data_IF_009270915537
#
_entry.id   IF_009270915537
#
_cell.length_a   1.000
_cell.length_b   1.000
_cell.length_c   1.000
_cell.angle_alpha   90.00
_cell.angle_beta   90.00
_cell.angle_gamma   90.00
#
_symmetry.space_group_name_H-M   'P 1'
#
loop_
_entity.id
_entity.type
_entity.pdbx_description
1 polymer ?
#
# COMPACT_ATOMS: atom_id res chain seq x y z
N UNK A 1 -12.98 -4.25 -37.62
CA UNK A 1 -13.20 -5.97 -37.76
C UNK A 1 -13.23 -7.07 -36.85
N UNK A 2 -15.23 -6.83 -35.83
CA UNK A 2 -15.28 -7.77 -35.33
C UNK A 2 -17.10 -7.09 -35.49
N UNK A 3 -17.79 -8.13 -35.71
CA UNK A 3 -19.39 -7.61 -36.22
C UNK A 3 -20.11 -7.90 -35.12
N UNK A 4 -21.04 -7.15 -34.76
CA UNK A 4 -21.90 -8.30 -33.46
C UNK A 4 -23.28 -8.06 -34.10
N UNK A 5 -23.90 -9.34 -34.30
CA UNK A 5 -25.30 -9.01 -35.57
C UNK A 5 -26.39 -9.10 -33.93
N UNK A 6 -27.35 -8.12 -34.71
CA UNK A 6 -27.86 -7.12 -33.99
C UNK A 6 -29.52 -7.81 -34.83
N UNK A 7 -29.90 -9.19 -34.40
CA UNK A 7 -31.15 -9.56 -35.15
C UNK A 7 -32.46 -9.92 -34.35
N UNK A 8 -31.87 -9.66 -32.50
CA UNK A 8 -32.72 -10.29 -31.52
C UNK A 8 -33.91 -9.42 -30.91
N UNK A 9 -34.31 -8.31 -31.27
CA UNK A 9 -34.78 -7.37 -30.81
C UNK A 9 -36.02 -6.71 -31.82
N UNK A 10 -36.31 -6.94 -33.21
CA UNK A 10 -37.86 -6.70 -33.87
C UNK A 10 -38.16 -5.35 -33.85
N UNK A 11 -37.32 -4.24 -33.80
CA UNK A 11 -37.64 -2.86 -34.12
C UNK A 11 -37.26 -2.38 -35.72
N UNK A 12 -38.37 -2.05 -36.45
CA UNK A 12 -37.83 -1.67 -37.52
C UNK A 12 -37.28 -0.12 -37.06
N UNK A 13 -36.70 0.03 -38.80
CA UNK A 13 -34.91 0.86 -38.55
C UNK A 13 -35.27 2.41 -38.87
N UNK A 14 -35.94 2.81 -38.56
CA UNK A 14 -36.29 4.57 -39.16
C UNK A 14 -37.25 5.22 -38.65
N UNK A 15 -36.98 5.09 -36.91
CA UNK A 15 -36.42 6.11 -36.08
C UNK A 15 -35.93 6.10 -34.75
N UNK A 16 -34.36 6.58 -34.57
CA UNK A 16 -34.42 7.82 -33.67
C UNK A 16 -33.06 8.01 -33.78
N UNK A 17 -32.69 9.10 -34.23
CA UNK A 17 -31.36 10.12 -34.51
C UNK A 17 -31.69 11.00 -32.93
N UNK A 18 -32.37 11.12 -32.66
CA UNK A 18 -32.15 11.92 -31.32
C UNK A 18 -31.96 11.87 -29.86
N UNK A 19 -31.95 10.53 -30.00
CA UNK A 19 -31.99 10.17 -28.30
C UNK A 19 -30.17 9.75 -28.18
N UNK A 20 -29.68 9.46 -29.88
CA UNK A 20 -28.17 9.07 -29.35
C UNK A 20 -27.69 10.41 -29.72
N UNK A 21 -27.96 11.33 -30.02
CA UNK A 21 -27.68 12.97 -30.53
C UNK A 21 -27.51 13.40 -28.87
N UNK A 22 -28.67 13.38 -28.00
CA UNK A 22 -28.77 14.29 -27.06
C UNK A 22 -27.51 13.34 -25.80
N UNK A 23 -27.55 11.99 -26.56
CA UNK A 23 -25.98 11.62 -25.39
C UNK A 23 -25.09 11.72 -25.72
N UNK A 24 -24.64 12.07 -27.14
CA UNK A 24 -23.30 12.39 -27.10
C UNK A 24 -23.23 13.35 -26.93
N UNK A 25 -24.50 14.69 -26.84
CA UNK A 25 -24.00 16.20 -26.55
C UNK A 25 -24.01 16.47 -25.18
N UNK A 26 -24.63 15.10 -24.27
CA UNK A 26 -24.48 15.42 -22.88
C UNK A 26 -22.77 14.41 -23.02
N UNK A 27 -22.20 13.72 -23.08
CA UNK A 27 -21.03 13.21 -22.82
C UNK A 27 -19.79 14.12 -23.30
N UNK A 28 -20.22 14.97 -24.53
CA UNK A 28 -19.37 16.07 -24.59
C UNK A 28 -19.98 17.16 -23.93
N UNK A 29 -20.46 17.85 -23.18
CA UNK A 29 -20.66 18.53 -22.15
C UNK A 29 -20.17 18.37 -21.05
N UNK A 30 -20.41 17.54 -20.55
CA UNK A 30 -19.69 16.64 -19.29
C UNK A 30 -18.12 16.66 -19.48
N UNK A 31 -17.49 16.46 -20.58
CA UNK A 31 -15.83 16.26 -21.17
C UNK A 31 -15.49 17.44 -20.84
N UNK A 32 -16.48 18.71 -21.60
CA UNK A 32 -16.03 19.89 -21.75
C UNK A 32 -15.89 21.04 -20.70
N UNK A 33 -17.09 20.31 -19.52
CA UNK A 33 -16.72 20.75 -18.44
C UNK A 33 -15.49 20.86 -17.38
N UNK A 34 -15.53 19.01 -17.68
CA UNK A 34 -14.14 18.71 -17.08
C UNK A 34 -12.92 19.49 -17.27
N UNK A 35 -13.04 19.42 -18.82
CA UNK A 35 -11.75 19.95 -19.79
C UNK A 35 -11.50 21.38 -19.76
N UNK A 36 -12.64 22.49 -18.62
CA UNK A 36 -12.53 23.77 -18.27
C UNK A 36 -12.52 23.92 -16.94
N UNK A 37 -12.84 22.96 -16.12
CA UNK A 37 -12.13 23.26 -14.88
C UNK A 37 -10.87 23.10 -14.76
N UNK A 38 -10.34 21.93 -15.55
CA UNK A 38 -8.87 21.19 -15.36
C UNK A 38 -7.67 23.01 -16.12
N UNK A 39 -8.47 23.94 -16.97
CA UNK A 39 -7.85 24.64 -17.69
C UNK A 39 -7.51 25.56 -16.56
N UNK A 40 -8.92 25.85 -16.04
CA UNK A 40 -9.22 27.37 -14.63
C UNK A 40 -7.92 26.84 -13.53
N UNK A 41 -7.78 25.58 -12.93
CA UNK A 41 -6.89 24.91 -12.16
C UNK A 41 -5.24 25.33 -12.68
N UNK A 42 -5.07 24.48 -14.30
CA UNK A 42 -3.77 24.70 -14.63
C UNK A 42 -3.68 26.62 -14.47
N UNK A 43 -4.48 27.59 -15.02
CA UNK A 43 -4.25 28.80 -14.85
C UNK A 43 -3.70 29.12 -13.45
N UNK A 44 -4.54 28.70 -12.38
CA UNK A 44 -3.90 29.03 -11.10
C UNK A 44 -2.53 28.52 -10.60
N UNK A 45 -2.21 26.98 -11.13
CA UNK A 45 -0.81 27.06 -11.33
C UNK A 45 -0.05 27.38 -11.35
N UNK A 46 -0.20 28.40 -12.95
CA UNK A 46 0.76 29.00 -13.81
C UNK A 46 1.56 30.39 -12.74
N UNK A 47 0.79 30.50 -11.67
CA UNK A 47 1.12 32.02 -10.88
C UNK A 47 1.54 31.11 -9.80
N UNK A 48 1.49 30.00 -9.06
CA UNK A 48 2.10 29.74 -8.18
C UNK A 48 3.36 29.09 -8.48
N UNK A 49 3.81 28.41 -9.83
CA UNK A 49 4.89 27.60 -10.03
C UNK A 49 6.48 28.65 -10.62
N UNK A 50 6.00 29.91 -10.65
CA UNK A 50 7.42 31.16 -10.69
C UNK A 50 7.64 31.00 -9.13
N UNK A 51 7.63 30.17 -8.12
CA UNK A 51 7.80 31.13 -6.94
C UNK A 51 8.56 29.92 -5.96
N UNK A 52 8.66 28.21 -5.96
CA UNK A 52 8.97 27.70 -5.68
C UNK A 52 10.56 26.97 -5.32
N UNK A 53 11.57 27.36 -5.05
CA UNK A 53 12.99 26.25 -5.03
C UNK A 53 12.86 24.76 -4.54
N UNK A 54 11.82 24.00 -4.11
CA UNK A 54 11.46 22.86 -3.36
C UNK A 54 11.32 21.81 -4.18
N UNK A 55 11.10 22.12 -5.62
CA UNK A 55 10.46 21.01 -6.40
C UNK A 55 11.23 20.34 -7.08
N UNK A 56 12.99 20.36 -6.43
CA UNK A 56 14.16 19.48 -7.11
C UNK A 56 14.21 18.36 -6.42
N UNK A 57 13.92 17.40 -5.33
CA UNK A 57 14.36 16.77 -4.10
C UNK A 57 12.89 15.29 -5.00
N UNK A 58 11.63 16.04 -4.93
CA UNK A 58 10.66 14.96 -5.44
C UNK A 58 10.51 14.40 -6.29
N UNK A 59 10.73 15.55 -7.47
CA UNK A 59 11.46 15.18 -9.17
C UNK A 59 11.94 14.26 -9.33
N UNK A 60 13.14 14.49 -8.47
CA UNK A 60 14.29 13.43 -8.71
C UNK A 60 14.07 11.87 -8.10
N UNK A 61 13.00 12.11 -7.08
CA UNK A 61 12.91 10.58 -6.47
C UNK A 61 11.80 9.95 -7.46
N UNK A 62 10.87 11.02 -7.93
CA UNK A 62 10.25 10.18 -9.06
C UNK A 62 10.95 9.60 -10.43
N UNK A 63 11.81 9.90 -10.58
CA UNK A 63 12.84 9.95 -11.98
C UNK A 63 13.64 8.42 -11.26
N UNK A 64 13.89 8.60 -10.23
CA UNK A 64 14.68 7.23 -9.60
C UNK A 64 13.64 6.06 -9.25
N UNK A 65 12.46 6.34 -8.94
CA UNK A 65 11.69 5.41 -8.77
C UNK A 65 11.30 4.62 -9.99
N UNK A 66 10.63 5.23 -10.88
CA UNK A 66 10.04 4.85 -11.95
C UNK A 66 10.56 3.87 -13.04
N UNK A 67 11.97 3.08 -13.08
CA UNK A 67 12.12 2.34 -13.83
C UNK A 67 11.40 1.35 -13.18
N UNK A 68 12.48 1.12 -11.84
CA UNK A 68 12.16 -0.31 -11.13
C UNK A 68 10.09 -0.62 -11.08
N UNK A 69 9.60 0.68 -10.81
CA UNK A 69 8.16 0.44 -10.91
C UNK A 69 7.49 0.15 -12.72
N UNK A 70 8.10 0.56 -13.77
CA UNK A 70 7.98 0.17 -14.83
C UNK A 70 8.37 -1.63 -15.00
N UNK A 71 9.34 -1.73 -14.46
CA UNK A 71 10.04 -3.01 -14.16
C UNK A 71 8.75 -4.23 -13.61
N UNK A 72 8.33 -3.87 -12.55
CA UNK A 72 7.42 -4.42 -11.58
C UNK A 72 6.37 -4.80 -12.38
N UNK A 73 5.80 -3.48 -13.15
CA UNK A 73 4.26 -4.04 -14.49
C UNK A 73 4.53 -5.38 -15.34
N UNK A 74 5.82 -5.23 -15.86
CA UNK A 74 6.15 -5.69 -16.58
C UNK A 74 6.51 -7.15 -16.12
N UNK A 75 6.71 -7.30 -15.38
CA UNK A 75 6.88 -9.00 -14.48
C UNK A 75 5.49 -9.46 -14.17
N UNK A 76 4.70 -8.33 -13.48
CA UNK A 76 3.55 -8.02 -13.16
C UNK A 76 2.62 -8.74 -14.53
N UNK A 77 2.92 -8.61 -16.03
CA UNK A 77 1.89 -8.78 -16.98
C UNK A 77 1.12 -7.65 -17.08
N UNK A 78 0.86 -6.09 -16.18
CA UNK A 78 -0.38 -5.41 -16.18
C UNK A 78 -0.70 -5.38 -17.54
N UNK A 79 -2.02 -5.00 -18.41
CA UNK A 79 -1.89 -5.23 -19.42
C UNK A 79 -1.48 -3.12 -19.25
N UNK A 80 -1.04 -3.26 -20.66
CA UNK A 80 -0.88 -1.95 -21.15
C UNK A 80 -1.73 -0.72 -20.92
N UNK A 81 -3.05 -0.89 -21.02
CA UNK A 81 -3.93 -0.02 -20.77
C UNK A 81 -4.06 0.56 -19.33
N UNK A 82 -4.14 -0.62 -18.69
CA UNK A 82 -4.46 -0.42 -16.85
C UNK A 82 -3.45 0.18 -16.54
N UNK A 83 -2.25 0.10 -16.98
CA UNK A 83 -0.47 0.36 -16.68
C UNK A 83 -0.64 1.84 -16.95
N UNK A 84 -1.01 2.35 -17.91
CA UNK A 84 -1.33 4.12 -18.92
C UNK A 84 -2.26 4.43 -17.57
N UNK A 85 -3.61 3.78 -17.21
CA UNK A 85 -4.12 4.64 -16.32
C UNK A 85 -3.37 4.70 -15.21
N UNK A 86 -3.00 3.70 -14.38
CA UNK A 86 -2.49 3.79 -13.04
C UNK A 86 -1.14 4.91 -12.96
N UNK A 87 -0.67 4.75 -14.13
CA UNK A 87 0.31 5.68 -13.89
C UNK A 87 0.25 7.11 -14.29
N UNK A 88 -1.25 7.55 -15.21
CA UNK A 88 -1.58 8.81 -15.43
C UNK A 88 -1.76 9.54 -14.12
N UNK A 89 -3.45 8.41 -13.69
CA UNK A 89 -3.92 9.15 -12.26
C UNK A 89 -2.51 9.15 -11.21
N UNK A 90 -1.32 7.90 -10.84
CA UNK A 90 -0.61 8.34 -10.12
C UNK A 90 0.78 9.67 -10.12
N UNK A 91 0.76 9.71 -11.57
CA UNK A 91 1.86 11.06 -11.74
C UNK A 91 0.91 12.34 -10.94
N UNK A 92 -0.70 12.07 -11.91
CA UNK A 92 -1.44 13.67 -11.37
C UNK A 92 -1.44 13.99 -9.90
N UNK A 93 -1.96 12.61 -9.04
CA UNK A 93 -2.00 12.84 -7.94
C UNK A 93 -0.69 13.02 -7.14
N UNK A 94 0.57 12.44 -7.45
CA UNK A 94 1.97 13.02 -6.64
C UNK A 94 2.20 14.08 -7.06
N UNK A 95 2.07 14.94 -8.28
CA UNK A 95 2.52 16.40 -8.78
C UNK A 95 1.27 17.56 -8.27
N UNK A 96 0.17 16.64 -8.03
CA UNK A 96 -0.58 17.82 -7.64
C UNK A 96 -0.04 18.07 -6.09
N UNK A 97 -0.16 16.72 -5.32
CA UNK A 97 0.32 17.06 -3.78
C UNK A 97 1.95 17.86 -3.62
N UNK A 98 2.53 17.62 -4.62
CA UNK A 98 4.18 18.27 -4.49
C UNK A 98 4.30 19.96 -5.11
N UNK A 99 3.27 20.27 -6.02
CA UNK A 99 3.17 21.26 -6.68
C UNK A 99 1.92 22.22 -5.88
N UNK A 100 1.07 21.81 -5.18
CA UNK A 100 0.30 22.51 -3.70
C UNK A 100 0.99 23.45 -3.43
N UNK A 101 0.35 24.65 -3.50
CA UNK A 101 1.20 25.49 -2.33
C UNK A 101 0.51 25.14 -0.46
N UNK A 102 -0.56 24.68 -1.12
CA UNK A 102 -1.46 24.42 0.62
C UNK A 102 -1.28 23.26 0.67
N UNK A 103 -0.17 22.30 1.36
CA UNK A 103 -0.49 21.16 1.85
C UNK A 103 -1.92 20.47 2.31
N UNK A 104 -2.41 19.60 1.97
CA UNK A 104 -3.31 18.69 2.61
C UNK A 104 -2.95 18.46 4.11
N UNK A 105 -4.34 19.64 4.89
CA UNK A 105 -4.01 19.26 6.19
C UNK A 105 -4.51 18.21 6.77
N UNK A 106 -4.44 16.71 7.43
CA UNK A 106 -4.88 16.31 8.45
C UNK A 106 -5.68 16.05 9.45
N UNK A 107 -6.34 15.74 9.86
CA UNK A 107 -7.69 16.09 10.78
C UNK A 107 -6.73 15.04 12.10
N UNK A 108 -7.18 15.28 13.00
CA UNK A 108 -6.57 14.07 14.82
C UNK A 108 -7.36 12.90 13.64
N UNK A 109 -8.20 12.94 13.75
CA UNK A 109 -9.12 11.51 13.20
C UNK A 109 -9.42 11.66 11.48
N UNK A 110 -8.33 11.29 10.40
CA UNK A 110 -8.69 11.12 8.90
C UNK A 110 -9.18 10.29 8.55
N UNK A 111 -10.88 10.19 7.63
CA UNK A 111 -11.12 9.23 7.12
C UNK A 111 -10.86 9.06 5.52
N UNK A 112 -10.24 7.98 5.51
CA UNK A 112 -9.81 7.39 4.08
C UNK A 112 -11.04 8.22 3.03
N UNK A 113 -10.10 9.09 1.83
CA UNK A 113 -10.75 9.65 0.65
C UNK A 113 -11.56 8.35 -0.21
N UNK A 114 -12.74 7.77 -0.49
CA UNK A 114 -13.27 6.81 -0.79
C UNK A 114 -14.25 7.81 -1.81
N UNK A 115 -14.62 7.07 -3.19
CA UNK A 115 -15.70 7.90 -3.64
C UNK A 115 -15.77 6.95 -5.27
N UNK A 116 -16.61 7.31 -5.94
CA UNK A 116 -17.43 6.05 -7.10
C UNK A 116 -15.86 7.14 -8.11
N UNK A 117 -15.80 8.08 -8.39
CA UNK A 117 -14.91 8.84 -9.11
C UNK A 117 -13.31 8.89 -8.69
N UNK A 118 -13.12 8.82 -7.06
CA UNK A 118 -11.60 8.79 -6.74
C UNK A 118 -11.57 8.10 -5.50
N UNK A 119 -11.41 6.95 -5.43
CA UNK A 119 -10.84 6.33 -4.52
C UNK A 119 -9.49 5.66 -4.07
N UNK A 120 -8.72 6.54 -3.15
CA UNK A 120 -7.21 6.72 -2.91
C UNK A 120 -6.93 5.57 -2.60
N UNK A 121 -7.94 4.73 -1.26
CA UNK A 121 -7.72 3.68 -0.83
C UNK A 121 -7.30 2.29 -2.14
N UNK A 122 -7.94 2.26 -3.20
CA UNK A 122 -7.55 1.33 -4.45
C UNK A 122 -6.89 1.92 -5.15
N UNK A 123 -6.67 2.95 -5.25
CA UNK A 123 -5.36 3.76 -6.07
C UNK A 123 -4.37 3.22 -5.44
N UNK A 124 -4.20 3.33 -4.19
CA UNK A 124 -3.07 3.42 -3.41
C UNK A 124 -2.78 1.71 -3.47
N UNK A 125 -3.74 1.06 -3.12
CA UNK A 125 -3.39 -0.39 -3.57
C UNK A 125 -2.93 -0.87 -4.58
N UNK A 126 -3.26 -0.59 -5.65
CA UNK A 126 -3.02 -1.02 -6.99
C UNK A 126 -1.64 -0.22 -7.35
N UNK A 127 -1.31 1.03 -7.09
CA UNK A 127 -0.18 1.07 -6.81
C UNK A 127 1.06 0.23 -6.64
N UNK A 128 1.12 -0.26 -5.42
CA UNK A 128 1.60 -1.11 -4.96
C UNK A 128 2.05 -2.99 -5.58
N UNK A 129 0.54 -3.29 -5.70
CA UNK A 129 0.33 -4.32 -6.34
C UNK A 129 1.30 -4.82 -7.24
N UNK A 130 1.79 -4.37 -8.35
CA UNK A 130 2.81 -4.85 -9.45
C UNK A 130 3.84 -5.01 -8.88
N UNK A 131 4.07 -4.58 -7.31
CA UNK A 131 5.61 -4.75 -6.81
C UNK A 131 5.90 -5.84 -5.85
N UNK A 132 4.46 -6.00 -5.48
CA UNK A 132 4.60 -7.62 -4.70
C UNK A 132 5.13 -8.69 -5.41
N UNK A 133 6.05 -9.53 -4.61
CA UNK A 133 6.16 -10.67 -5.38
C UNK A 133 5.75 -12.26 -4.56
N UNK A 134 3.89 -12.15 -5.30
CA UNK A 134 3.19 -13.39 -5.13
C UNK A 134 3.43 -14.32 -4.45
N UNK A 135 4.23 -14.73 -5.33
CA UNK A 135 4.80 -16.23 -5.01
C UNK A 135 5.63 -16.69 -3.95
N UNK A 136 5.75 -15.87 -3.36
CA UNK A 136 6.97 -15.68 -2.09
C UNK A 136 6.00 -14.55 -0.89
N UNK A 137 4.82 -14.18 -1.06
CA UNK A 137 4.18 -13.38 -0.17
C UNK A 137 3.60 -14.42 0.52
N UNK A 138 3.30 -14.29 1.92
CA UNK A 138 2.35 -15.24 2.49
C UNK A 138 1.56 -14.25 4.05
N UNK A 139 0.49 -14.97 4.55
CA UNK A 139 0.37 -14.45 5.36
C UNK A 139 0.26 -15.63 6.54
N UNK A 140 0.57 -15.59 8.27
CA UNK A 140 0.69 -16.88 8.62
C UNK A 140 -0.35 -16.36 10.10
N UNK A 141 -0.86 -17.26 10.42
CA UNK A 141 -1.63 -16.93 11.23
C UNK A 141 -3.41 -16.51 11.18
N UNK A 142 -3.85 -17.44 10.32
CA UNK A 142 -4.50 -17.16 9.57
C UNK A 142 -5.66 -17.45 10.83
N UNK A 143 -5.37 -18.18 11.25
CA UNK A 143 -7.05 -18.35 12.41
C UNK A 143 -7.19 -17.22 13.88
N UNK A 144 -6.07 -16.71 13.95
CA UNK A 144 -6.04 -15.39 14.46
C UNK A 144 -6.64 -14.48 13.71
N UNK A 145 -6.32 -13.93 12.73
CA UNK A 145 -6.98 -13.31 11.40
C UNK A 145 -8.40 -13.49 11.16
N UNK A 146 -9.32 -14.79 11.58
CA UNK A 146 -10.61 -15.13 11.88
C UNK A 146 -10.93 -14.90 13.18
N UNK A 147 -10.14 -14.85 14.28
CA UNK A 147 -10.63 -14.29 15.59
C UNK A 147 -10.96 -13.02 15.34
N UNK A 148 -10.27 -12.16 14.42
CA UNK A 148 -10.06 -10.68 14.70
C UNK A 148 -10.86 -10.12 13.92
N UNK A 149 -11.92 -11.24 12.92
CA UNK A 149 -13.19 -10.80 11.82
C UNK A 149 -14.09 -10.70 12.59
N UNK A 150 -14.15 -11.98 13.85
CA UNK A 150 -15.13 -12.43 14.64
C UNK A 150 -15.06 -11.17 15.95
N UNK A 151 -14.19 -10.89 16.38
CA UNK A 151 -14.30 -9.96 17.02
C UNK A 151 -14.77 -8.70 16.96
N UNK A 152 -14.24 -7.91 15.87
CA UNK A 152 -15.04 -6.53 14.88
C UNK A 152 -17.07 -7.42 15.10
N UNK A 153 -16.96 -8.12 13.73
CA UNK A 153 -18.20 -8.51 13.62
C UNK A 153 -19.35 -8.86 14.87
N UNK A 154 -18.85 -8.66 16.41
CA UNK A 154 -19.20 -8.48 17.98
C UNK A 154 -19.46 -7.38 18.37
N UNK A 155 -19.11 -6.48 17.46
CA UNK A 155 -18.64 -4.66 17.69
C UNK A 155 -17.47 -4.50 18.98
N UNK A 156 -16.63 -5.55 19.39
CA UNK A 156 -15.59 -5.16 19.95
C UNK A 156 -14.62 -4.56 19.04
N UNK A 157 -13.72 -3.82 20.13
CA UNK A 157 -12.30 -3.46 19.36
C UNK A 157 -11.03 -4.00 19.04
N UNK A 158 -10.69 -3.71 18.18
CA UNK A 158 -9.54 -4.84 18.09
C UNK A 158 -7.63 -3.80 17.98
N UNK A 159 -6.68 -4.30 18.63
CA UNK A 159 -5.74 -2.84 18.67
C UNK A 159 -4.74 -4.54 18.11
N UNK A 160 -4.13 -3.97 16.84
CA UNK A 160 -3.10 -4.77 16.56
C UNK A 160 -1.78 -4.06 16.91
N UNK A 161 -0.69 -4.08 17.40
CA UNK A 161 0.53 -4.01 18.03
C UNK A 161 1.52 -4.48 16.96
N UNK A 162 2.16 -4.02 16.56
CA UNK A 162 2.90 -4.53 14.98
C UNK A 162 4.22 -3.70 14.75
N UNK A 163 5.15 -4.19 14.60
CA UNK A 163 6.89 -3.24 13.82
C UNK A 163 5.82 -2.97 12.53
N UNK A 164 7.21 -1.96 12.05
CA UNK A 164 7.04 -1.30 10.82
C UNK A 164 8.19 -0.69 10.47
N UNK A 165 7.88 -1.27 9.26
CA UNK A 165 9.43 -1.03 8.10
C UNK A 165 9.32 -0.02 7.01
N UNK A 166 7.81 0.09 6.66
CA UNK A 166 7.83 0.77 5.25
C UNK A 166 7.06 1.57 5.29
N UNK A 167 6.50 3.13 4.69
CA UNK A 167 5.51 4.02 4.61
C UNK A 167 4.49 3.06 3.52
N UNK A 168 4.71 1.99 3.03
CA UNK A 168 3.91 1.21 2.41
C UNK A 168 2.95 -0.29 3.32
N UNK A 169 3.11 -0.15 4.69
CA UNK A 169 3.34 -0.96 5.49
C UNK A 169 1.62 -0.87 5.86
N UNK A 170 0.48 -0.09 5.14
CA UNK A 170 -0.68 -0.12 5.15
C UNK A 170 -1.45 -0.48 4.04
N UNK A 171 -0.74 -0.38 2.78
CA UNK A 171 -0.94 -0.93 1.01
C UNK A 171 -1.07 -2.60 1.34
N UNK A 172 0.45 -3.02 1.85
CA UNK A 172 1.31 -4.31 2.11
C UNK A 172 -0.34 -4.94 2.45
N UNK A 173 -0.71 -4.66 4.20
CA UNK A 173 -1.77 -4.81 4.96
C UNK A 173 -2.60 -5.10 3.81
N UNK A 174 -3.31 -4.38 3.28
CA UNK A 174 -4.04 -4.95 2.65
C UNK A 174 -4.48 -5.89 1.44
N UNK A 175 -3.09 -5.65 0.71
CA UNK A 175 -3.05 -6.50 -0.65
C UNK A 175 -3.04 -7.81 -0.04
N UNK A 176 -2.47 -8.25 1.07
CA UNK A 176 -2.27 -9.35 1.41
C UNK A 176 -3.74 -9.86 2.17
N UNK A 177 -4.11 -8.70 3.09
CA UNK A 177 -5.84 -9.40 3.31
C UNK A 177 -6.91 -9.56 2.46
N UNK A 178 -6.63 -9.05 1.21
CA UNK A 178 -7.59 -9.24 0.24
C UNK A 178 -7.42 -10.64 -0.16
N UNK A 179 -5.94 -10.78 -0.70
CA UNK A 179 -5.73 -12.24 -1.39
C UNK A 179 -6.10 -13.16 -0.31
N UNK A 180 -6.55 -12.87 1.10
CA UNK A 180 -6.57 -14.01 1.98
C UNK A 180 -8.32 -13.84 2.08
N UNK A 181 -8.89 -13.35 1.66
CA UNK A 181 -10.46 -13.18 1.74
C UNK A 181 -11.29 -12.34 2.79
N UNK A 182 -10.30 -11.67 3.27
CA UNK A 182 -10.35 -10.63 4.22
C UNK A 182 -9.91 -9.32 4.29
N UNK A 183 -10.47 -8.76 2.78
CA UNK A 183 -10.22 -7.24 2.97
C UNK A 183 -10.97 -6.34 3.58
N UNK A 184 -11.86 -6.91 4.48
CA UNK A 184 -12.90 -5.75 5.26
C UNK A 184 -12.42 -5.09 6.55
N UNK A 185 -11.75 -6.20 6.84
CA UNK A 185 -9.97 -5.88 7.57
C UNK A 185 -9.13 -4.50 7.77
N UNK A 186 -8.60 -5.04 6.52
CA UNK A 186 -7.64 -3.64 6.43
C UNK A 186 -8.50 -2.68 5.74
N UNK A 187 -9.37 -2.62 4.95
CA UNK A 187 -10.27 -2.14 4.61
C UNK A 187 -10.72 -0.61 5.90
N UNK A 188 -11.13 -1.32 7.25
CA UNK A 188 -11.94 -0.77 8.07
C UNK A 188 -10.62 -0.54 8.78
N UNK A 189 -9.04 -0.34 9.13
CA UNK A 189 -8.19 -0.63 9.97
C UNK A 189 -7.52 0.84 9.83
N UNK A 190 -7.62 1.45 10.90
CA UNK A 190 -7.09 2.80 11.42
C UNK A 190 -6.05 2.74 11.94
N UNK A 191 -4.55 3.42 11.32
CA UNK A 191 -3.66 3.52 11.24
C UNK A 191 -3.05 4.96 12.51
N UNK A 192 -2.27 4.43 13.80
CA UNK A 192 -1.93 5.29 13.87
C UNK A 192 -0.43 6.22 12.96
N UNK A 193 -0.61 7.07 12.58
CA UNK A 193 0.24 7.58 11.88
C UNK A 193 1.18 8.47 12.33
N UNK A 194 2.42 9.13 12.34
CA UNK A 194 3.54 10.02 12.74
C UNK A 194 3.59 11.10 11.56
N UNK A 195 4.16 11.80 12.27
CA UNK A 195 3.67 13.32 11.07
C UNK A 195 4.46 13.31 9.42
N UNK A 196 5.61 12.45 9.17
CA UNK A 196 6.06 12.31 8.36
C UNK A 196 5.00 11.85 6.88
N UNK A 197 4.45 11.49 7.50
CA UNK A 197 3.38 10.09 6.42
C UNK A 197 2.16 11.36 5.70
N UNK A 198 2.32 12.37 7.18
CA UNK A 198 0.88 13.48 6.97
C UNK A 198 1.32 14.77 6.24
N UNK A 199 3.24 14.49 5.88
CA UNK A 199 3.89 16.12 5.64
C UNK A 199 4.55 15.78 4.59
N UNK A 200 4.65 14.75 4.09
CA UNK A 200 5.74 14.24 3.04
C UNK A 200 4.83 14.51 1.90
N UNK A 201 5.20 14.98 0.96
CA UNK A 201 3.85 15.89 -0.47
C UNK A 201 4.03 14.24 -1.17
N UNK A 202 5.17 13.63 -0.91
CA UNK A 202 4.99 12.25 -1.88
C UNK A 202 4.32 11.06 -1.20
N UNK A 203 4.13 11.43 0.14
CA UNK A 203 3.26 10.46 1.13
C UNK A 203 1.33 10.67 1.40
N UNK A 204 1.75 11.92 1.39
CA UNK A 204 0.15 12.95 1.53
C UNK A 204 -0.91 12.07 0.82
N UNK A 205 -0.69 11.48 -0.93
CA UNK A 205 -1.85 10.67 -1.37
C UNK A 205 -2.47 9.52 -0.99
N UNK A 206 -1.22 8.44 -0.67
CA UNK A 206 -1.29 7.15 0.07
C UNK A 206 -2.10 7.26 1.18
N UNK A 207 -1.76 8.06 1.95
CA UNK A 207 -2.27 8.49 3.65
C UNK A 207 -3.75 9.12 3.30
N UNK A 208 -4.06 9.89 2.54
CA UNK A 208 -4.82 10.66 2.60
C UNK A 208 -6.48 8.87 2.02
N UNK A 209 -5.52 8.12 1.49
CA UNK A 209 -6.86 6.88 1.16
C UNK A 209 -6.60 5.84 2.70
N UNK A 210 -6.63 6.65 3.38
CA UNK A 210 -6.23 5.38 4.63
C UNK A 210 -7.04 6.88 6.06
N UNK A 211 -7.10 5.32 7.01
CA UNK A 211 -8.11 6.37 8.05
C UNK A 211 -6.56 5.90 9.13
N UNK A 212 -6.78 7.30 9.66
CA UNK A 212 -5.61 7.54 10.09
C UNK A 212 -5.68 8.03 11.69
N UNK A 213 -4.85 7.70 12.51
CA UNK A 213 -5.00 8.96 13.74
C UNK A 213 -3.68 9.65 13.76
N UNK A 214 -3.36 10.84 13.57
CA UNK A 214 -2.51 12.03 13.24
C UNK A 214 -1.93 12.23 14.62
N UNK A 215 -0.80 11.44 15.03
CA UNK A 215 0.30 11.84 15.93
C UNK A 215 1.36 12.39 15.85
N UNK A 216 1.85 13.55 16.56
CA UNK A 216 3.63 13.49 17.06
C UNK A 216 3.61 12.29 17.97
N UNK A 217 4.98 11.22 17.17
CA UNK A 217 5.64 11.07 17.83
C UNK A 217 6.67 11.57 19.09
N UNK A 218 7.05 11.08 20.48
CA UNK A 218 7.86 11.58 21.34
C UNK A 218 9.44 11.87 20.23
N UNK A 219 9.62 11.43 19.27
CA UNK A 219 11.17 11.73 18.60
C UNK A 219 11.11 13.25 17.80
N UNK A 220 9.45 14.06 17.95
CA UNK A 220 9.78 15.27 17.20
C UNK A 220 8.80 16.15 18.09
N UNK A 221 8.15 16.14 19.53
CA UNK A 221 7.45 16.53 20.44
C UNK A 221 8.41 17.85 20.79
N UNK A 222 9.85 17.56 20.92
CA UNK A 222 10.78 18.55 21.66
C UNK A 222 11.10 18.79 20.91
N UNK A 223 11.05 18.81 19.47
CA UNK A 223 12.10 19.35 18.24
C UNK A 223 10.81 20.85 18.21
N UNK A 224 11.66 22.11 17.56
CA UNK A 224 10.82 23.28 17.26
C UNK A 224 10.96 24.45 18.20
N UNK A 225 10.02 25.41 18.02
CA UNK A 225 10.05 26.61 18.98
C UNK A 225 8.87 26.45 19.94
N UNK A 226 8.64 26.87 21.01
CA UNK A 226 7.75 26.95 22.32
C UNK A 226 6.44 26.41 21.80
N UNK A 227 5.84 27.91 20.68
CA UNK A 227 4.83 27.62 20.02
C UNK A 227 4.13 26.27 19.49
N UNK A 228 5.34 26.02 18.72
CA UNK A 228 5.48 24.68 17.41
C UNK A 228 5.28 23.48 18.46
N UNK A 229 5.96 22.88 19.74
CA UNK A 229 5.61 22.46 20.47
C UNK A 229 4.29 22.14 21.06
N UNK A 230 4.01 23.27 21.79
CA UNK A 230 2.63 23.37 22.14
C UNK A 230 1.02 23.21 21.22
N UNK A 231 1.60 23.19 19.96
CA UNK A 231 0.66 23.55 19.03
C UNK A 231 0.67 21.76 18.66
N UNK A 232 1.86 21.04 18.35
CA UNK A 232 2.02 19.26 18.87
C UNK A 232 1.38 18.88 19.61
N UNK A 233 1.72 19.03 21.56
CA UNK A 233 0.89 18.73 22.43
C UNK A 233 -0.82 19.00 21.87
N UNK A 234 -1.23 19.74 21.94
CA UNK A 234 -2.42 20.19 21.30
C UNK A 234 -3.35 19.14 20.65
N UNK A 235 -2.55 19.05 19.36
CA UNK A 235 -2.82 17.81 18.09
C UNK A 235 -3.11 17.13 19.07
N UNK A 236 -1.75 15.92 19.37
CA UNK A 236 -1.67 14.77 19.88
C UNK A 236 -2.87 15.00 21.23
N UNK A 237 -3.44 15.79 22.19
CA UNK A 237 -4.46 15.61 23.05
C UNK A 237 -5.62 15.72 22.17
N UNK A 238 -6.05 16.58 21.56
CA UNK A 238 -7.03 16.26 20.27
C UNK A 238 -7.20 14.52 19.63
N UNK A 239 -6.08 14.04 19.22
CA UNK A 239 -6.52 12.40 18.42
C UNK A 239 -6.36 11.60 19.30
N UNK A 240 -5.79 11.63 20.94
CA UNK A 240 -6.41 11.20 21.82
C UNK A 240 -7.84 11.28 22.26
N UNK A 241 -8.49 11.96 22.16
CA UNK A 241 -9.54 12.34 22.70
C UNK A 241 -10.42 11.03 21.41
N UNK A 242 -10.14 11.60 20.52
CA UNK A 242 -10.53 10.80 19.18
C UNK A 242 -10.28 9.23 19.58
N UNK A 243 -9.33 8.88 19.86
CA UNK A 243 -9.52 7.51 20.30
C UNK A 243 -10.25 6.72 20.83
N UNK A 244 -10.72 7.64 22.27
CA UNK A 244 -11.25 7.24 23.63
C UNK A 244 -12.56 7.48 22.76
N UNK A 245 -13.21 8.43 21.53
CA UNK A 245 -14.79 8.61 21.19
C UNK A 245 -14.26 6.88 20.47
N UNK A 246 -13.65 6.75 19.67
CA UNK A 246 -13.90 5.42 19.02
C UNK A 246 -13.81 4.15 19.55
N UNK A 247 -12.93 4.46 20.59
CA UNK A 247 -12.85 3.20 21.36
C UNK A 247 -14.21 2.96 22.08
N UNK A 248 -15.08 3.81 22.68
CA UNK A 248 -16.23 3.96 23.11
C UNK A 248 -17.24 3.43 22.35
N UNK A 249 -17.50 4.14 20.86
CA UNK A 249 -18.28 3.15 19.96
C UNK A 249 -17.80 2.10 19.67
N UNK A 250 -16.81 1.71 19.36
CA UNK A 250 -16.84 -0.20 19.40
C UNK A 250 -16.33 -0.41 17.68
N UNK A 251 -16.42 -1.61 17.51
CA UNK A 251 -16.18 -2.26 15.88
C UNK A 251 -14.52 -1.26 15.55
N UNK A 252 -13.85 -1.25 15.96
CA UNK A 252 -12.77 -0.07 15.21
C UNK A 252 -11.46 -0.91 15.41
N UNK A 253 -10.90 -1.11 14.27
CA UNK A 253 -9.37 -2.00 14.58
C UNK A 253 -8.26 -0.91 14.32
N UNK A 254 -7.49 -0.88 15.02
CA UNK A 254 -6.70 -0.22 15.28
C UNK A 254 -4.79 -0.70 14.99
N UNK A 255 -4.63 -0.43 14.11
CA UNK A 255 -3.11 -0.24 13.81
C UNK A 255 -2.05 0.47 14.64
N UNK A 256 -1.02 0.05 15.43
CA UNK A 256 -0.05 0.65 16.10
C UNK A 256 1.08 0.09 16.37
N UNK A 257 1.85 0.87 15.49
CA UNK A 257 3.70 0.83 15.55
C UNK A 257 4.32 1.45 16.96
N UNK A 258 4.76 0.76 18.06
CA UNK A 258 4.80 1.48 19.31
C UNK A 258 6.13 1.84 18.96
N UNK A 259 7.00 1.21 18.38
CA UNK A 259 8.32 1.84 18.23
C UNK A 259 8.51 3.48 17.85
N UNK A 260 7.66 3.88 16.93
CA UNK A 260 7.26 4.87 16.37
C UNK A 260 7.45 5.63 15.22
N UNK A 261 8.26 4.81 15.11
CA UNK A 261 9.38 4.59 13.38
C UNK A 261 9.49 3.56 12.78
N UNK A 262 10.19 3.22 11.84
CA UNK A 262 10.50 1.79 10.70
C UNK A 262 11.24 1.40 11.41
N UNK A 263 11.56 0.31 11.34
CA UNK A 263 12.77 -0.72 11.49
C UNK A 263 13.88 -0.36 10.84
N UNK A 264 14.88 -0.66 10.99
CA UNK A 264 16.54 -0.21 10.80
C UNK A 264 17.40 -1.56 10.72
N UNK A 265 18.35 -1.66 9.71
CA UNK A 265 19.56 -2.47 9.52
C UNK A 265 20.11 -2.17 11.03
N UNK A 266 20.07 -3.44 12.05
CA UNK A 266 21.58 -3.20 13.16
C UNK A 266 22.26 -3.31 12.41
N UNK A 267 23.46 -2.72 13.07
CA UNK A 267 24.92 -2.40 12.69
C UNK A 267 25.78 -3.84 12.78
N UNK A 268 25.30 -4.33 14.20
CA UNK A 268 25.90 -5.78 14.51
C UNK A 268 26.02 -7.17 13.06
N UNK A 269 24.60 -6.99 12.82
CA UNK A 269 23.98 -8.66 12.07
C UNK A 269 24.06 -8.18 10.55
N UNK A 270 24.09 -6.55 9.92
CA UNK A 270 23.27 -6.23 8.37
C UNK A 270 21.74 -6.96 8.91
N UNK A 271 21.11 -7.56 9.45
CA UNK A 271 19.58 -7.67 9.51
C UNK A 271 18.88 -6.45 10.03
N UNK A 272 17.68 -6.74 9.37
CA UNK A 272 16.28 -5.81 9.76
C UNK A 272 15.65 -6.70 10.94
N UNK A 273 15.26 -6.16 11.90
CA UNK A 273 14.44 -6.50 12.95
C UNK A 273 13.59 -5.49 13.69
N UNK A 274 12.52 -5.85 14.18
CA UNK A 274 11.72 -5.04 15.22
C UNK A 274 12.58 -3.91 16.01
N UNK A 275 11.77 -2.59 15.62
CA UNK A 275 12.76 -2.16 16.15
C UNK A 275 11.97 -1.66 18.04
N UNK A 276 12.91 -1.29 18.73
CA UNK A 276 12.44 -1.29 20.10
C UNK A 276 10.73 -0.41 20.50
N UNK A 277 9.99 -1.71 21.11
CA UNK A 277 8.36 -0.44 21.39
C UNK A 277 8.68 0.70 22.25
N UNK A 278 8.09 1.14 22.33
CA UNK A 278 7.31 2.45 23.20
C UNK A 278 6.58 1.61 24.40
N UNK A 279 7.20 1.55 25.17
CA UNK A 279 6.06 0.35 26.68
C UNK A 279 5.06 1.49 27.09
N UNK A 280 5.26 2.53 27.08
CA UNK A 280 3.95 3.98 27.44
C UNK A 280 3.15 3.63 26.66
N UNK A 281 3.43 3.71 25.12
CA UNK A 281 2.61 3.88 23.70
C UNK A 281 1.58 2.73 23.85
N UNK A 282 2.26 1.58 24.17
CA UNK A 282 1.58 0.14 24.47
C UNK A 282 0.39 0.45 25.79
N UNK A 283 1.00 0.79 26.68
CA UNK A 283 0.12 1.12 28.15
C UNK A 283 -1.00 2.12 28.08
N UNK A 284 -0.63 3.11 27.09
CA UNK A 284 -1.31 4.02 26.54
C UNK A 284 -2.84 3.35 26.16
N UNK A 285 -2.65 2.55 24.92
CA UNK A 285 -3.88 1.67 24.34
C UNK A 285 -4.76 1.04 25.16
N UNK A 286 -3.73 0.37 26.24
CA UNK A 286 -4.57 -0.89 27.19
C UNK A 286 -5.18 0.18 28.38
N UNK A 287 -4.79 1.58 28.78
CA UNK A 287 -5.60 2.44 29.67
C UNK A 287 -6.56 3.08 29.02
N UNK A 288 -6.48 3.29 27.40
CA UNK A 288 -7.81 3.83 26.57
C UNK A 288 -8.73 2.72 26.74
N UNK A 289 -8.46 1.54 26.30
CA UNK A 289 -9.67 0.55 26.15
C UNK A 289 -10.39 -0.09 28.26
N UNK A 290 -9.40 0.30 28.60
CA UNK A 290 -9.95 0.15 30.07
C UNK A 290 -10.91 1.19 30.41
N UNK A 291 -10.53 2.45 30.22
CA UNK A 291 -11.66 3.54 30.70
C UNK A 291 -12.60 2.68 29.66
N UNK A 292 -12.86 2.49 28.01
CA UNK A 292 -13.39 2.66 27.40
C UNK A 292 -14.59 1.69 28.31
N UNK A 293 -14.20 0.39 28.68
CA UNK A 293 -14.87 -0.73 28.99
C UNK A 293 -15.64 -0.35 30.60
N UNK A 294 -14.55 0.25 31.55
CA UNK A 294 -15.68 0.94 32.25
C UNK A 294 -16.98 2.03 31.88
N UNK A 295 -16.98 2.57 31.09
CA UNK A 295 -17.78 3.79 30.89
C UNK A 295 -19.08 2.81 29.70
N UNK A 296 -18.76 1.72 30.04
CA UNK A 296 -19.76 0.30 29.63
C UNK A 296 -19.34 0.57 27.73
N UNK A 297 -18.54 0.54 27.41
CA UNK A 297 -18.08 0.62 25.39
C UNK A 297 -17.99 -0.74 25.51
N UNK A 298 -17.26 -0.86 24.17
CA UNK A 298 -17.29 -2.57 24.12
C UNK A 298 -15.84 -3.01 24.24
N UNK A 299 -15.49 -4.44 24.57
CA UNK A 299 -14.51 -4.71 24.94
C UNK A 299 -13.44 -4.68 23.59
N UNK A 300 -12.15 -4.30 24.33
CA UNK A 300 -10.79 -4.10 23.24
C UNK A 300 -10.19 -5.85 23.60
N UNK A 301 -9.39 -5.93 22.24
CA UNK A 301 -8.54 -7.28 22.38
C UNK A 301 -7.68 -6.56 21.56
N UNK A 302 -6.33 -7.20 22.20
CA UNK A 302 -5.03 -7.32 21.32
C UNK A 302 -4.47 -8.28 20.93
N UNK A 303 -3.82 -7.81 19.70
CA UNK A 303 -3.25 -9.09 18.87
C UNK A 303 -1.72 -8.69 18.31
N UNK A 304 -0.80 -9.55 18.57
CA UNK A 304 0.60 -8.88 18.08
C UNK A 304 0.61 -9.39 16.47
N UNK A 305 1.14 -8.12 15.80
CA UNK A 305 1.68 -8.57 14.21
C UNK A 305 2.65 -8.26 14.01
N UNK A 306 3.08 -9.33 13.54
CA UNK A 306 4.81 -9.24 12.37
C UNK A 306 4.39 -8.88 11.16
N UNK A 307 5.35 -7.96 10.16
CA UNK A 307 5.34 -7.09 9.28
C UNK A 307 6.71 -7.39 8.10
N UNK A 308 6.94 -7.78 7.36
CA UNK A 308 8.32 -7.75 6.69
C UNK A 308 7.79 -7.16 5.13
N UNK A 309 8.41 -6.30 4.98
CA UNK A 309 8.11 -5.34 4.14
C UNK A 309 9.20 -4.48 3.43
N UNK A 310 10.12 -4.34 4.73
CA UNK A 310 11.48 -3.52 4.09
C UNK A 310 12.06 -3.65 2.60
N UNK A 311 11.94 -4.57 2.23
CA UNK A 311 12.45 -4.97 0.79
C UNK A 311 11.34 -4.24 -0.43
N UNK A 312 10.34 -3.72 0.06
CA UNK A 312 9.60 -3.05 -1.49
C UNK A 312 10.12 -1.66 -1.01
N UNK A 313 9.89 -0.86 -0.37
CA UNK A 313 10.03 0.22 -0.17
C UNK A 313 11.20 0.67 0.79
N UNK A 314 12.86 0.42 0.41
CA UNK A 314 13.37 0.01 1.85
C UNK A 314 14.12 1.50 2.35
N UNK A 315 13.70 2.06 3.68
CA UNK A 315 14.43 2.77 4.73
C UNK A 315 15.94 3.18 3.86
N UNK A 316 16.00 4.35 3.65
CA UNK A 316 17.12 4.89 3.96
C UNK A 316 18.89 4.29 4.93
N UNK A 317 19.72 4.09 4.27
CA UNK A 317 21.05 4.11 5.15
C UNK A 317 21.02 4.72 6.69
N UNK A 318 20.80 6.10 6.61
CA UNK A 318 21.36 6.88 7.44
C UNK A 318 20.15 7.17 8.16
N UNK A 319 20.79 7.33 9.53
CA UNK A 319 19.75 7.44 11.10
C UNK A 319 18.54 8.90 11.10
N UNK A 320 19.21 9.78 10.52
CA UNK A 320 18.73 11.29 10.31
C UNK A 320 17.74 11.54 8.77
N UNK A 321 17.17 10.58 8.44
CA UNK A 321 16.08 10.71 7.32
C UNK A 321 15.28 11.43 7.81
N UNK A 322 14.88 12.87 6.50
CA UNK A 322 14.33 13.80 6.34
C UNK A 322 13.22 13.91 5.51
N UNK A 323 11.89 14.58 5.70
CA UNK A 323 11.27 14.84 4.38
C UNK A 323 11.93 15.09 3.29
N UNK A 324 11.64 14.21 2.20
CA UNK A 324 12.17 14.63 0.31
C UNK A 324 13.19 13.45 0.52
N UNK A 325 13.39 12.34 1.48
CA UNK A 325 14.28 11.34 1.37
C UNK A 325 13.98 10.81 -0.06
N UNK A 326 15.49 10.28 -0.72
CA UNK A 326 16.01 9.24 -1.72
C UNK A 326 14.65 8.11 -1.47
N UNK A 327 14.10 7.82 -2.28
CA UNK A 327 13.14 6.73 -2.29
C UNK A 327 13.67 5.50 -3.77
N UNK A 328 13.59 4.36 -3.20
CA UNK A 328 13.98 3.45 -3.86
C UNK A 328 12.97 2.16 -3.89
N UNK A 329 12.39 1.69 -5.12
CA UNK A 329 11.57 0.58 -5.13
C UNK A 329 11.92 -0.60 -5.33
N UNK A 330 11.68 -1.37 -4.87
CA UNK A 330 12.25 -2.78 -5.87
C UNK A 330 11.26 -3.59 -5.27
N UNK A 331 10.42 -4.79 -6.63
CA UNK A 331 9.96 -6.12 -6.60
C UNK A 331 9.91 -6.94 -5.35
N UNK A 332 9.32 -7.22 -4.35
CA UNK A 332 10.15 -7.39 -3.22
C UNK A 332 9.02 -8.77 -2.77
N UNK A 333 9.36 -10.27 -2.38
CA UNK A 333 8.38 -10.66 -1.56
C UNK A 333 7.99 -9.83 0.09
N UNK A 334 6.87 -9.86 0.20
CA UNK A 334 6.18 -9.40 1.54
C UNK A 334 5.44 -10.08 2.41
N UNK A 335 5.46 -10.51 3.61
CA UNK A 335 4.86 -10.84 4.87
C UNK A 335 3.95 -10.39 6.09
N UNK A 336 2.99 -11.05 6.20
CA UNK A 336 2.71 -10.81 7.86
C UNK A 336 2.47 -12.11 8.45
N UNK A 337 2.01 -12.09 9.77
CA UNK A 337 2.06 -13.06 10.66
C UNK A 337 1.12 -12.57 12.18
N UNK A 338 -0.10 -12.82 12.14
CA UNK A 338 -1.04 -12.81 13.19
C UNK A 338 -0.34 -13.75 14.13
N UNK A 339 -0.59 -12.92 15.53
CA UNK A 339 -0.34 -14.47 16.64
C UNK A 339 -1.74 -13.76 17.35
N UNK A 340 -1.81 -14.72 18.36
CA UNK A 340 -2.43 -15.05 19.41
C UNK A 340 -3.79 -13.64 20.42
N UNK A 341 -4.63 -13.67 20.18
CA UNK A 341 -4.94 -12.42 21.44
C UNK A 341 -4.61 -12.63 22.86
N UNK A 342 -4.15 -10.98 22.98
CA UNK A 342 -3.00 -11.30 24.65
C UNK A 342 -3.89 -10.26 25.18
N UNK A 343 -3.97 -11.17 26.32
CA UNK A 343 -4.73 -10.35 27.87
C UNK A 343 -4.30 -10.32 28.90
N UNK A 344 -4.42 -8.49 29.22
CA UNK A 344 -3.39 -8.07 29.98
C UNK A 344 -3.28 -8.36 31.71
N UNK A 345 -4.69 -9.27 31.77
CA UNK A 345 -4.98 -9.53 33.35
C UNK A 345 -4.26 -10.87 33.66
N UNK A 346 -4.12 -11.74 32.63
CA UNK A 346 -3.56 -12.97 32.45
C UNK A 346 -2.23 -13.11 32.52
N UNK A 347 -1.41 -11.51 32.14
CA UNK A 347 -0.04 -11.73 31.81
C UNK A 347 0.44 -10.79 32.41
N UNK A 348 -0.57 -10.13 33.90
CA UNK A 348 -0.20 -10.01 35.31
C UNK A 348 -0.01 -8.28 35.25
N UNK A 349 -0.94 -7.78 34.33
CA UNK A 349 -1.36 -6.01 34.47
C UNK A 349 -0.72 -5.55 33.57
N UNK A 350 -0.78 -3.82 33.80
CA UNK A 350 -0.55 -3.16 33.04
C UNK A 350 1.49 -2.90 32.90
N UNK A 351 2.60 -3.40 33.83
CA UNK A 351 3.41 -3.51 33.66
C UNK A 351 3.64 -4.29 32.98
N UNK A 352 3.40 -6.25 32.90
CA UNK A 352 4.25 -6.77 32.23
C UNK A 352 3.26 -7.28 30.79
N UNK A 353 1.95 -6.90 30.15
CA UNK A 353 1.37 -6.82 29.11
C UNK A 353 2.68 -6.00 28.16
N UNK A 354 3.00 -4.43 28.33
CA UNK A 354 3.69 -4.28 27.15
C UNK A 354 5.09 -4.75 26.78
N UNK A 355 5.44 -5.20 27.78
CA UNK A 355 7.36 -6.04 27.16
C UNK A 355 7.00 -7.90 26.87
N UNK A 356 5.58 -8.39 27.31
CA UNK A 356 4.97 -9.60 26.55
C UNK A 356 4.93 -9.14 25.34
N UNK A 357 3.99 -8.12 25.06
CA UNK A 357 3.67 -7.81 23.63
C UNK A 357 4.33 -7.52 22.48
N UNK A 358 5.44 -6.83 22.78
CA UNK A 358 7.14 -6.65 22.12
C UNK A 358 7.17 -7.96 21.81
N UNK A 359 7.82 -8.94 22.63
CA UNK A 359 8.19 -10.42 22.98
C UNK A 359 7.89 -11.36 21.72
N UNK A 360 6.10 -11.23 21.81
CA UNK A 360 5.76 -11.81 21.12
C UNK A 360 5.42 -11.30 19.93
N UNK A 361 5.46 -9.99 19.22
CA UNK A 361 6.03 -9.34 17.38
C UNK A 361 7.50 -10.14 17.83
N UNK A 362 8.07 -9.88 18.24
CA UNK A 362 9.63 -10.31 18.19
C UNK A 362 9.98 -11.95 17.77
N UNK A 363 9.09 -12.87 18.50
CA UNK A 363 9.27 -14.35 18.02
C UNK A 363 8.11 -14.69 17.02
N UNK A 364 7.15 -13.46 16.42
CA UNK A 364 6.41 -13.55 15.53
C UNK A 364 7.13 -13.22 13.79
N UNK A 365 8.24 -12.04 14.47
CA UNK A 365 9.39 -11.78 13.86
C UNK A 365 10.24 -13.13 13.33
N UNK A 366 11.33 -13.05 14.04
CA UNK A 366 12.21 -14.43 13.84
C UNK A 366 11.31 -15.67 13.58
N UNK A 367 10.79 -16.19 13.77
CA UNK A 367 10.16 -17.49 13.28
C UNK A 367 10.11 -17.13 11.67
N UNK A 368 9.09 -16.20 11.09
CA UNK A 368 8.83 -16.14 9.87
C UNK A 368 10.25 -15.31 8.95
N UNK A 369 11.47 -14.81 9.49
CA UNK A 369 13.02 -14.72 8.96
C UNK A 369 13.84 -15.91 8.75
N UNK A 370 13.21 -17.15 9.74
CA UNK A 370 13.82 -18.55 9.39
C UNK A 370 12.95 -19.11 8.26
N UNK A 371 11.84 -19.09 8.72
CA UNK A 371 11.18 -19.64 7.21
C UNK A 371 11.19 -19.09 5.64
N UNK A 372 11.29 -17.80 5.48
CA UNK A 372 11.78 -17.04 4.70
C UNK A 372 13.24 -17.43 4.08
N UNK A 373 14.17 -17.95 4.78
CA UNK A 373 15.18 -18.00 4.21
C UNK A 373 15.03 -19.53 3.88
N UNK A 374 14.71 -20.24 4.68
CA UNK A 374 13.87 -22.11 3.95
C UNK A 374 13.77 -22.00 2.53
N UNK A 375 12.54 -21.23 2.48
CA UNK A 375 11.47 -21.08 1.14
C UNK A 375 12.21 -20.28 0.28
N UNK A 376 13.60 -19.89 0.52
CA UNK A 376 14.17 -18.80 -0.44
C UNK A 376 15.75 -19.45 -0.71
N UNK A 377 15.48 -20.52 -1.22
CA UNK A 377 17.00 -21.56 -1.49
C UNK A 377 17.46 -21.15 -2.83
N UNK A 378 18.64 -20.86 -2.83
CA UNK A 378 19.83 -19.87 -4.10
C UNK A 378 19.38 -18.82 -4.39
N UNK A 379 19.35 -17.71 -3.48
CA UNK A 379 19.11 -16.43 -3.88
C UNK A 379 20.53 -15.41 -4.53
N UNK A 380 21.23 -16.12 -4.14
CA UNK A 380 23.10 -15.49 -4.43
C UNK A 380 23.38 -15.70 -6.01
N UNK A 381 23.30 -16.20 -7.19
CA UNK A 381 24.43 -16.56 -8.18
C UNK A 381 23.06 -16.37 -9.38
N UNK A 382 21.40 -15.88 -9.41
CA UNK A 382 21.10 -15.49 -10.45
C UNK A 382 21.11 -14.19 -11.27
N UNK A 383 21.83 -13.26 -11.13
CA UNK A 383 21.78 -11.68 -10.74
C UNK A 383 22.48 -11.06 -12.14
N UNK A 384 22.73 -12.19 -12.64
CA UNK A 384 23.99 -11.34 -14.23
C UNK A 384 23.38 -11.72 -15.43
N UNK A 385 22.29 -12.63 -15.59
CA UNK A 385 21.69 -12.95 -17.27
C UNK A 385 20.37 -11.93 -17.39
N UNK A 386 20.00 -11.55 -16.47
CA UNK A 386 18.38 -10.99 -16.74
C UNK A 386 19.05 -9.34 -17.29
N UNK A 387 19.49 -8.85 -16.95
CA UNK A 387 19.68 -7.35 -17.65
C UNK A 387 20.61 -7.07 -18.53
N UNK A 388 20.61 -7.80 -18.96
CA UNK A 388 21.34 -7.42 -20.62
C UNK A 388 20.36 -7.18 -21.85
N UNK A 389 19.43 -7.95 -21.97
CA UNK A 389 18.33 -7.99 -22.72
C UNK A 389 17.24 -7.69 -22.80
N UNK A 390 17.04 -6.04 -22.27
CA UNK A 390 15.78 -5.31 -22.07
C UNK A 390 15.83 -4.06 -22.69
N UNK A 391 15.46 -3.31 -23.93
CA UNK A 391 15.15 -1.90 -24.19
C UNK A 391 14.62 -1.21 -23.17
N UNK A 392 16.00 -0.14 -22.99
CA UNK A 392 15.52 0.68 -21.76
C UNK A 392 15.01 1.43 -22.59
N UNK A 393 13.44 1.86 -21.96
CA UNK A 393 12.34 3.33 -22.31
C UNK A 393 13.19 4.22 -21.54
N UNK A 394 13.61 5.28 -22.11
CA UNK A 394 14.01 6.91 -21.98
C UNK A 394 12.57 7.57 -22.12
N UNK A 395 12.11 7.87 -21.30
CA UNK A 395 11.36 8.93 -20.29
C UNK A 395 11.83 10.30 -20.29
N UNK A 396 11.99 11.58 -20.91
CA UNK A 396 12.47 12.59 -20.44
C UNK A 396 11.38 13.44 -19.78
N UNK A 397 11.50 13.19 -18.57
CA UNK A 397 11.08 14.29 -17.75
C UNK A 397 10.88 15.60 -17.84
N UNK A 398 11.49 16.04 -18.28
CA UNK A 398 11.94 18.31 -18.83
C UNK A 398 10.18 17.88 -19.63
N UNK A 399 10.09 16.71 -20.83
CA UNK A 399 8.90 17.01 -21.59
C UNK A 399 8.02 16.20 -21.17
N UNK A 400 7.37 15.91 -19.93
CA UNK A 400 6.01 15.38 -18.85
C UNK A 400 5.36 16.86 -18.65
N UNK A 401 7.15 16.90 -17.62
CA UNK A 401 6.60 18.16 -16.94
C UNK A 401 6.11 19.73 -17.42
N UNK A 402 6.90 19.87 -18.60
CA UNK A 402 6.48 20.93 -19.97
C UNK A 402 4.96 20.36 -20.61
N UNK A 403 4.76 19.61 -20.70
CA UNK A 403 3.51 18.98 -21.69
C UNK A 403 2.42 19.04 -20.38
N UNK A 404 2.32 18.61 -19.03
CA UNK A 404 1.62 19.12 -17.96
C UNK A 404 1.70 20.17 -17.76
N UNK A 405 2.25 20.93 -17.86
CA UNK A 405 2.40 22.25 -17.82
C UNK A 405 1.35 23.21 -18.57
N UNK A 406 1.31 22.85 -19.90
CA UNK A 406 0.92 23.14 -20.82
C UNK A 406 -0.48 22.23 -21.20
N UNK A 407 -1.39 22.01 -20.63
CA UNK A 407 -2.49 21.02 -20.11
C UNK A 407 -2.69 20.03 -20.88
N UNK A 408 -1.85 19.63 -21.67
CA UNK A 408 -2.05 18.36 -22.83
C UNK A 408 -2.32 16.77 -22.50
N UNK A 409 -3.15 16.27 -22.84
CA UNK A 409 -3.27 14.79 -22.50
C UNK A 409 -2.36 13.70 -22.94
N UNK A 410 -2.03 13.12 -22.32
CA UNK A 410 -0.65 12.08 -22.39
C UNK A 410 -0.76 11.24 -23.61
N UNK A 411 -2.20 10.93 -24.09
CA UNK A 411 -3.01 10.19 -24.85
C UNK A 411 -2.19 10.65 -26.62
N UNK A 412 -1.70 11.75 -26.79
CA UNK A 412 -0.49 11.91 -27.48
C UNK A 412 0.78 11.93 -27.79
N UNK A 413 1.54 10.83 -26.61
CA UNK A 413 2.27 10.20 -26.61
C UNK A 413 2.53 9.08 -28.05
N UNK A 414 2.91 9.87 -29.49
CA UNK A 414 2.98 8.46 -30.61
C UNK A 414 3.68 7.52 -30.46
N UNK A 415 3.38 6.67 -31.26
CA UNK A 415 3.89 4.89 -31.34
C UNK A 415 5.09 4.79 -31.28
N UNK A 416 5.53 3.62 -30.44
CA UNK A 416 6.84 3.67 -30.73
C UNK A 416 7.18 3.24 -32.51
N UNK A 417 8.59 3.65 -33.01
CA UNK A 417 8.65 2.93 -34.49
C UNK A 417 8.88 1.47 -34.49
N UNK A 418 7.87 0.82 -35.51
CA UNK A 418 7.75 -0.39 -35.89
C UNK A 418 9.18 -0.85 -36.43
N UNK A 419 10.40 -0.88 -36.05
CA UNK A 419 11.41 -1.72 -36.65
C UNK A 419 11.91 -2.61 -35.61
N UNK A 420 11.49 -3.21 -34.68
CA UNK A 420 11.92 -4.53 -34.30
C UNK A 420 12.30 -5.84 -35.20
N UNK A 421 13.55 -5.78 -35.70
CA UNK A 421 13.50 -6.90 -36.79
C UNK A 421 13.77 -8.15 -35.88
N UNK A 422 13.12 -9.18 -36.03
CA UNK A 422 12.36 -10.67 -35.57
C UNK A 422 13.64 -10.90 -35.25
N UNK A 423 14.24 -11.42 -34.64
CA UNK A 423 15.07 -12.56 -34.22
C UNK A 423 14.86 -13.75 -34.99
N UNK A 424 15.70 -14.31 -35.99
CA UNK A 424 15.80 -15.77 -36.84
C UNK A 424 15.35 -16.90 -35.49
N UNK A 425 14.61 -17.69 -35.36
CA UNK A 425 13.97 -18.86 -34.68
C UNK A 425 15.29 -20.05 -35.11
N UNK A 426 15.91 -20.37 -33.94
CA UNK A 426 17.04 -21.34 -33.92
C UNK A 426 15.78 -22.92 -33.95
N UNK A 427 15.61 -23.96 -34.86
CA UNK A 427 14.51 -24.98 -34.23
C UNK A 427 14.78 -25.36 -33.13
N UNK A 428 13.61 -25.35 -32.07
CA UNK A 428 12.90 -26.34 -31.43
C UNK A 428 13.11 -27.62 -31.44
N UNK A 429 13.67 -28.24 -30.45
CA UNK A 429 12.80 -30.09 -30.43
C UNK A 429 11.75 -30.23 -30.28
N UNK A 430 11.14 -31.31 -30.34
CA UNK A 430 9.58 -31.55 -30.36
C UNK A 430 9.04 -31.72 -29.02
N UNK A 431 7.79 -30.91 -29.62
CA UNK A 431 6.66 -30.84 -28.23
C UNK A 431 6.79 -32.03 -27.57
N UNK A 432 6.49 -32.27 -26.52
CA UNK A 432 5.67 -33.57 -25.91
C UNK A 432 4.12 -33.44 -26.03
N UNK A 433 3.45 -34.15 -26.39
CA UNK A 433 2.10 -34.05 -26.80
C UNK A 433 1.53 -34.06 -25.22
N UNK A 434 -0.28 -32.97 -25.34
CA UNK A 434 -0.96 -32.68 -24.21
C UNK A 434 -1.07 -34.43 -23.79
N UNK A 435 -1.43 -35.25 -24.42
CA UNK A 435 -1.55 -36.34 -23.69
C UNK A 435 -0.35 -37.07 -22.54
N UNK A 436 0.68 -36.83 -22.63
CA UNK A 436 1.83 -37.53 -22.13
C UNK A 436 1.70 -36.02 -21.14
N UNK A 437 1.30 -35.32 -21.33
CA UNK A 437 1.57 -33.85 -19.59
C UNK A 437 0.08 -34.58 -18.91
N UNK A 438 -0.97 -34.78 -19.48
CA UNK A 438 -1.94 -35.60 -18.68
C UNK A 438 -1.76 -36.39 -18.15
N UNK A 439 -1.36 -37.75 -19.05
CA UNK A 439 -0.48 -39.15 -18.20
C UNK A 439 0.41 -38.38 -16.72
N UNK A 440 1.10 -37.59 -16.91
CA UNK A 440 2.27 -37.10 -15.75
C UNK A 440 1.10 -36.38 -14.58
N UNK A 441 -0.17 -35.68 -14.77
CA UNK A 441 -1.17 -35.17 -13.68
C UNK A 441 -1.57 -36.39 -13.26
N UNK A 442 -2.06 -37.34 -13.35
CA UNK A 442 -2.98 -38.38 -13.36
C UNK A 442 -1.46 -39.61 -12.48
N UNK A 443 -0.38 -39.84 -12.49
CA UNK A 443 0.60 -40.47 -11.96
C UNK A 443 0.58 -39.50 -10.56
N UNK A 444 1.02 -38.46 -10.60
CA UNK A 444 1.13 -37.45 -9.46
C UNK A 444 -0.25 -37.44 -8.29
N UNK A 445 -1.62 -37.80 -8.98
CA UNK A 445 -2.55 -37.79 -8.01
C UNK A 445 -2.27 -39.44 -7.57
N UNK A 446 -2.25 -40.45 -7.74
CA UNK A 446 -2.25 -41.56 -7.33
C UNK A 446 -1.20 -42.05 -6.17
N UNK A 447 -0.52 -41.16 -6.43
CA UNK A 447 0.72 -41.43 -5.56
C UNK A 447 0.70 -40.77 -4.21
N UNK A 448 -0.32 -39.89 -4.14
CA UNK A 448 -0.03 -39.02 -2.69
C UNK A 448 -1.49 -39.25 -2.40
N UNK A 449 -2.35 -40.22 -2.41
CA UNK A 449 -3.65 -40.78 -1.80
C UNK A 449 -3.27 -42.66 -1.48
N UNK A 450 -2.54 -42.84 -2.23
CA UNK A 450 -1.57 -44.64 -1.28
C UNK A 450 -1.53 -44.55 -0.24
N UNK A 451 -0.81 -43.14 0.31
CA UNK A 451 0.10 -43.13 1.49
C UNK A 451 -0.88 -42.72 2.83
N UNK A 452 -2.13 -43.06 2.67
CA UNK A 452 -3.13 -42.56 3.70
C UNK A 452 -3.92 -44.10 3.97
N UNK A 453 -3.84 -44.87 3.55
CA UNK A 453 -4.63 -46.21 3.99
C UNK A 453 -3.67 -47.38 4.49
N UNK A 454 -3.19 -47.97 5.15
CA UNK A 454 -3.15 -48.87 5.57
C UNK A 454 -3.31 -49.33 7.20
N UNK A 455 -4.66 -50.16 7.84
CA UNK A 455 -5.14 -50.47 9.03
C UNK A 455 -3.82 -51.31 10.00
N UNK A 456 -3.98 -50.82 11.02
CA UNK A 456 -3.73 -52.04 12.30
C UNK A 456 -3.49 -50.88 13.35
#
# INVERSE_FOLDING_TARGET
MIGVNWYLLGLDGSSCPTFLRALQTRSQSAADEVADQAKDRAKSYKVSAKRSESGSGAAATLKAFLPDYMRSHVIARTPPAQYRDLLNTSLTLLLDSVLTEEPYEFEPYHQAVRGPELDLYRWGNSFFRPMIKWRHAYVEGRDHLESIRQTIAKGDNVVMFANHQTEADPQVLSLLLEREGCEEVAEKCIFVAGHKVTTDRLAIPFSKGRYLLSIYSKKYLDEGTEEEREAKAERNKKTVSEMQRLMKEGGHIFWVAPSGGRDRRRPETDRFGPAKFDQASVGLFLLLAQKAGRRGGPKTHFFPLAMWTHRLVPPPEDAKAGVGEARSAARAPVGLAFGEAMDAEQLGGRKKFPPAVEKRVNELYVSETSALTVRGGKWGKSRKRLYAETPHVRLNMAVILERYRRGGNIDQLGALPATLKRPTLRKRAPSISQEETERRRDRNWRDVNIAKMEPR
#
